data_IF_818047777465
#
_entry.id   IF_818047777465
#
_cell.length_a   1.000
_cell.length_b   1.000
_cell.length_c   1.000
_cell.angle_alpha   90.00
_cell.angle_beta   90.00
_cell.angle_gamma   90.00
#
_symmetry.space_group_name_H-M   'P 1'
#
loop_
_entity.id
_entity.type
_entity.pdbx_description
1 polymer ?
#
# COMPACT_ATOMS: atom_id res chain seq x y z
N UNK A 1 1.57 12.12 -6.89
CA UNK A 1 0.99 12.10 -5.55
C UNK A 1 1.21 10.85 -4.56
N UNK A 2 1.11 10.82 -3.43
CA UNK A 2 1.21 10.04 -2.47
C UNK A 2 0.63 9.84 -1.28
N UNK A 3 -0.33 8.96 -0.70
CA UNK A 3 -1.00 8.91 0.30
C UNK A 3 -0.75 7.55 0.52
N UNK A 4 -0.92 7.77 2.26
CA UNK A 4 -0.68 7.38 2.95
C UNK A 4 -2.15 6.81 3.55
N UNK A 5 -2.35 5.98 4.32
CA UNK A 5 -3.54 5.69 5.22
C UNK A 5 -3.17 4.46 6.32
N UNK A 6 -3.29 5.33 7.48
CA UNK A 6 -2.95 4.84 9.18
C UNK A 6 -4.01 4.49 10.12
N UNK A 7 -3.76 4.53 11.20
CA UNK A 7 -4.54 4.25 11.86
C UNK A 7 -5.20 2.98 12.98
N UNK A 8 -5.51 2.86 13.84
CA UNK A 8 -5.80 1.71 14.58
C UNK A 8 -6.54 0.47 13.97
N UNK A 9 -6.19 -0.90 14.72
CA UNK A 9 -6.90 -2.35 14.23
C UNK A 9 -8.68 -2.22 14.27
N UNK A 10 -9.03 -2.36 12.62
CA UNK A 10 -10.66 -2.44 12.81
C UNK A 10 -10.64 -0.97 11.89
N UNK A 11 -10.33 0.27 12.15
CA UNK A 11 -10.88 1.15 11.48
C UNK A 11 -10.99 1.26 9.87
N UNK A 12 -11.30 0.51 9.58
CA UNK A 12 -11.53 0.64 8.00
C UNK A 12 -10.53 1.01 7.24
N UNK A 13 -9.47 0.90 7.52
CA UNK A 13 -8.31 1.26 6.71
C UNK A 13 -7.82 0.71 5.38
N UNK A 14 -7.87 -0.60 5.00
CA UNK A 14 -7.72 -1.46 3.71
C UNK A 14 -9.00 -0.82 2.86
N UNK A 15 -10.19 -1.31 3.32
CA UNK A 15 -11.41 -0.60 2.94
C UNK A 15 -11.09 0.51 2.69
N UNK A 16 -10.84 1.87 2.95
CA UNK A 16 -10.96 2.69 2.41
C UNK A 16 -9.54 3.18 1.47
N UNK A 17 -8.70 2.68 1.74
CA UNK A 17 -7.26 2.57 0.62
C UNK A 17 -7.81 1.88 -0.48
N UNK A 18 -8.31 0.80 -0.55
CA UNK A 18 -8.99 0.04 -1.84
C UNK A 18 -9.97 0.58 -2.72
N UNK A 19 -10.93 1.47 -1.94
CA UNK A 19 -11.97 2.15 -2.23
C UNK A 19 -11.27 3.55 -2.95
N UNK A 20 -10.17 4.28 -2.22
CA UNK A 20 -9.59 5.39 -3.02
C UNK A 20 -8.90 4.89 -4.28
N UNK A 21 -7.74 3.75 -4.27
CA UNK A 21 -7.30 3.33 -5.43
C UNK A 21 -8.08 3.52 -6.89
N UNK A 22 -8.98 2.41 -6.13
CA UNK A 22 -10.43 2.24 -7.72
C UNK A 22 -10.56 4.01 -7.83
N UNK A 23 -11.19 4.45 -7.20
CA UNK A 23 -11.70 5.82 -7.78
C UNK A 23 -10.05 6.33 -8.33
N UNK A 24 -9.56 6.23 -8.05
CA UNK A 24 -8.04 7.65 -8.51
C UNK A 24 -7.80 6.63 -9.88
N UNK A 25 -8.25 5.49 -9.40
CA UNK A 25 -7.33 4.71 -11.10
C UNK A 25 -9.09 4.83 -11.88
N UNK A 26 -10.17 4.53 -11.78
CA UNK A 26 -10.81 5.11 -12.36
C UNK A 26 -11.12 6.46 -13.46
N UNK A 27 -10.57 7.51 -12.55
CA UNK A 27 -10.83 8.68 -13.24
C UNK A 27 -9.40 8.49 -13.93
N UNK A 28 -8.54 7.71 -14.70
CA UNK A 28 -7.42 7.76 -15.51
C UNK A 28 -6.01 7.83 -14.73
N UNK A 29 -6.09 7.94 -13.69
CA UNK A 29 -4.52 7.78 -12.88
C UNK A 29 -3.75 6.69 -13.19
N UNK A 30 -2.56 6.51 -13.31
CA UNK A 30 -1.80 5.36 -12.68
C UNK A 30 -1.74 5.08 -11.23
N UNK A 31 -2.06 4.30 -11.03
CA UNK A 31 -2.38 4.18 -9.74
C UNK A 31 -1.24 2.57 -9.11
N UNK A 32 -0.41 2.88 -8.10
CA UNK A 32 0.48 1.46 -7.69
C UNK A 32 -0.10 1.93 -5.98
N UNK A 33 -0.74 0.59 -5.79
CA UNK A 33 -1.48 0.57 -4.40
C UNK A 33 -0.73 -0.43 -3.94
N UNK A 34 -0.29 -0.18 -2.55
CA UNK A 34 0.55 -1.13 -1.96
C UNK A 34 0.42 -1.49 -0.37
N UNK A 35 -0.01 -3.06 -0.13
CA UNK A 35 -0.28 -3.37 1.64
C UNK A 35 1.09 -3.28 2.62
N UNK A 36 0.85 -2.95 3.45
CA UNK A 36 1.99 -2.97 4.45
C UNK A 36 1.46 -3.68 6.13
N UNK A 37 0.62 -4.06 5.70
CA UNK A 37 -0.22 -4.94 6.40
C UNK A 37 0.51 -6.25 6.84
N UNK A 38 1.19 -6.95 8.29
CA UNK A 38 1.50 -8.43 8.05
C UNK A 38 0.77 -9.16 7.63
N UNK A 39 -0.92 -8.81 7.54
CA UNK A 39 -2.03 -9.55 7.04
C UNK A 39 -2.44 -9.15 6.22
N UNK A 40 -1.95 -8.86 4.44
CA UNK A 40 -2.28 -8.14 3.93
C UNK A 40 -4.35 -8.28 2.89
N UNK A 41 -4.83 -7.48 3.05
CA UNK A 41 -6.21 -7.75 2.94
C UNK A 41 -6.31 -6.89 1.70
N UNK A 42 -5.60 -5.72 0.80
CA UNK A 42 -6.13 -5.12 0.00
C UNK A 42 -6.20 -5.05 -1.40
N UNK A 43 -5.98 -6.44 -1.69
CA UNK A 43 -5.64 -7.09 -3.14
C UNK A 43 -7.40 -7.63 -3.40
N UNK A 44 -8.07 -8.41 -1.88
CA UNK A 44 -9.09 -8.25 -2.05
C UNK A 44 -10.51 -7.06 -2.16
N UNK A 45 -9.96 -6.26 -1.22
CA UNK A 45 -10.52 -5.15 -1.38
C UNK A 45 -11.44 -4.54 -2.43
N UNK A 46 -9.82 -4.47 -3.71
CA UNK A 46 -9.48 -4.25 -5.03
C UNK A 46 -10.74 -4.82 -5.87
N UNK A 47 -11.37 -6.40 -5.23
CA UNK A 47 -12.13 -7.26 -5.95
C UNK A 47 -11.10 -8.50 -6.91
N UNK A 48 -9.89 -8.59 -6.44
CA UNK A 48 -9.15 -9.63 -7.22
C UNK A 48 -10.08 -10.93 -6.57
N UNK A 49 -10.10 -11.94 -7.46
CA UNK A 49 -10.22 -13.49 -7.04
C UNK A 49 -8.94 -13.83 -6.42
N UNK A 50 -9.25 -15.20 -5.39
CA UNK A 50 -8.19 -15.69 -4.86
C UNK A 50 -6.61 -16.15 -5.49
N UNK A 51 -6.93 -16.20 -6.84
CA UNK A 51 -5.98 -17.06 -7.60
C UNK A 51 -4.91 -15.86 -8.12
N UNK A 52 -5.36 -14.77 -8.42
CA UNK A 52 -5.03 -13.53 -8.96
C UNK A 52 -4.29 -12.71 -7.39
N UNK A 53 -4.67 -12.95 -6.24
CA UNK A 53 -4.04 -12.23 -5.68
C UNK A 53 -3.23 -13.37 -5.07
N UNK A 54 -3.42 -14.62 -4.86
CA UNK A 54 -1.98 -15.14 -4.28
C UNK A 54 -1.07 -15.84 -5.73
N UNK A 55 -1.15 -14.64 -6.86
CA UNK A 55 -0.17 -14.62 -8.01
C UNK A 55 0.43 -13.14 -7.74
N UNK A 56 0.12 -12.57 -6.63
CA UNK A 56 0.37 -10.68 -6.29
C UNK A 56 1.80 -11.02 -5.72
N UNK A 57 3.33 -11.04 -6.50
CA UNK A 57 4.76 -11.19 -5.92
C UNK A 57 4.73 -9.88 -4.57
N UNK A 58 5.53 -10.50 -3.52
CA UNK A 58 5.74 -10.05 -2.52
C UNK A 58 6.78 -9.36 -2.59
N UNK A 59 6.57 -7.78 -2.75
CA UNK A 59 8.22 -6.91 -2.48
C UNK A 59 8.78 -6.96 -1.43
N UNK A 60 9.94 -7.79 -1.00
CA UNK A 60 10.78 -7.78 0.11
C UNK A 60 10.68 -6.78 1.10
N UNK A 61 10.46 -6.59 2.42
CA UNK A 61 10.55 -5.65 3.19
C UNK A 61 11.67 -4.64 3.51
N UNK A 62 12.54 -5.31 3.02
CA UNK A 62 14.23 -4.86 3.05
C UNK A 62 14.05 -3.31 1.99
N UNK A 63 13.02 -2.79 1.06
CA UNK A 63 13.14 -1.69 0.35
C UNK A 63 12.13 -0.64 1.20
N UNK A 64 12.23 -1.08 2.51
CA UNK A 64 11.72 -0.08 3.36
C UNK A 64 12.51 0.49 4.45
N UNK A 65 12.65 1.37 4.72
CA UNK A 65 13.86 2.10 6.20
C UNK A 65 12.91 3.12 6.82
N UNK A 66 12.44 2.50 8.19
CA UNK A 66 12.62 3.18 9.16
C UNK A 66 13.37 3.99 9.66
N UNK A 67 13.31 5.37 9.90
CA UNK A 67 13.94 6.20 10.69
C UNK A 67 13.22 7.40 11.63
N UNK A 68 13.40 7.23 12.58
CA UNK A 68 13.06 8.85 13.79
C UNK A 68 13.75 9.84 13.50
N UNK A 69 13.27 10.85 13.46
CA UNK A 69 13.95 11.98 12.83
C UNK A 69 14.17 12.53 14.33
N UNK A 70 14.70 13.76 14.19
CA UNK A 70 15.43 14.66 15.94
C UNK A 70 14.37 14.85 16.45
N UNK A 71 13.47 15.43 15.68
CA UNK A 71 11.79 15.77 16.69
C UNK A 71 10.94 14.72 16.63
N UNK A 72 11.34 13.95 16.95
CA UNK A 72 10.23 12.23 17.28
C UNK A 72 9.11 11.59 16.12
N UNK A 73 9.47 12.37 14.74
CA UNK A 73 8.75 11.96 13.79
C UNK A 73 9.43 10.50 13.39
N UNK A 74 8.14 9.32 13.05
CA UNK A 74 8.84 8.61 12.44
C UNK A 74 8.80 8.63 11.09
N UNK A 75 9.45 8.15 9.74
CA UNK A 75 9.50 8.23 8.74
C UNK A 75 9.50 6.82 7.88
N UNK A 76 9.35 6.99 7.04
CA UNK A 76 9.45 5.45 6.12
C UNK A 76 9.99 5.94 4.50
N UNK A 77 11.36 6.03 4.55
CA UNK A 77 12.16 5.76 3.42
C UNK A 77 11.44 4.49 2.52
N UNK A 78 11.29 4.93 1.34
CA UNK A 78 11.43 3.49 0.29
C UNK A 78 12.42 3.57 -0.71
N UNK A 79 13.19 2.63 -1.02
CA UNK A 79 14.14 2.84 -2.19
C UNK A 79 14.45 2.35 -3.30
N UNK A 80 13.01 1.73 -3.48
CA UNK A 80 12.60 1.27 -4.77
C UNK A 80 11.85 2.78 -5.51
N UNK A 81 12.35 3.01 -6.86
CA UNK A 81 11.33 4.07 -7.13
C UNK A 81 9.81 3.16 -7.77
N UNK A 82 8.70 3.90 -7.95
CA UNK A 82 7.46 2.95 -8.30
C UNK A 82 7.44 2.20 -9.95
N UNK A 83 8.82 3.11 -10.73
CA UNK A 83 8.89 2.12 -11.89
C UNK A 83 9.53 0.76 -11.72
N UNK A 84 10.29 0.28 -10.28
CA UNK A 84 10.90 -0.68 -10.02
C UNK A 84 9.85 -1.87 -9.68
N UNK A 85 8.90 -1.33 -8.93
CA UNK A 85 8.22 -2.34 -8.18
C UNK A 85 6.93 -2.86 -9.81
N UNK A 86 6.94 -2.18 -10.79
CA UNK A 86 5.88 -2.73 -11.57
C UNK A 86 6.63 -3.80 -12.83
#
# INVERSE_FOLDING_TARGET
MKIAVAGKGGSGKTTLAGTLARILARSGNRVLAIDVDPNPNLAVSLGLDPDRAAAIEVVPSTFAHHSENADGKYSVGLDLSPEEIV
#
